data_IF_427640251587
#
_entry.id   IF_427640251587
#
_cell.length_a   1.000
_cell.length_b   1.000
_cell.length_c   1.000
_cell.angle_alpha   90.00
_cell.angle_beta   90.00
_cell.angle_gamma   90.00
#
_symmetry.space_group_name_H-M   'P 1'
#
loop_
_entity.id
_entity.type
_entity.pdbx_description
1 polymer ?
#
# COMPACT_ATOMS: atom_id res chain seq x y z
N UNK A 1 12.82 -3.77 22.06
CA UNK A 1 11.37 -4.04 21.02
C UNK A 1 12.48 -5.29 19.84
N UNK A 2 10.98 -5.76 19.67
CA UNK A 2 11.64 -6.89 18.78
C UNK A 2 11.90 -6.23 17.05
N UNK A 3 13.14 -6.85 16.30
CA UNK A 3 12.85 -6.86 15.09
C UNK A 3 11.75 -6.38 14.15
N UNK A 4 10.89 -7.75 14.31
CA UNK A 4 9.81 -7.91 13.57
C UNK A 4 8.35 -6.31 14.35
N UNK A 5 8.84 -6.09 15.14
CA UNK A 5 7.77 -4.59 15.57
C UNK A 5 8.32 -3.55 14.80
N UNK A 6 9.39 -3.30 14.42
CA UNK A 6 10.30 -2.13 14.15
C UNK A 6 9.98 -2.07 12.83
N UNK A 7 9.99 -3.42 11.99
CA UNK A 7 9.50 -2.97 10.61
C UNK A 7 8.45 -3.09 10.44
N UNK A 8 7.33 -3.48 11.39
CA UNK A 8 5.56 -3.31 11.12
C UNK A 8 5.24 -2.16 10.95
N UNK A 9 5.79 -1.24 12.32
CA UNK A 9 5.91 0.08 12.47
C UNK A 9 6.44 1.16 11.39
N UNK A 10 7.58 0.55 10.67
CA UNK A 10 7.79 1.17 9.40
C UNK A 10 7.17 0.97 8.41
N UNK A 11 6.69 0.15 8.19
CA UNK A 11 5.45 -0.44 6.75
C UNK A 11 4.27 0.68 7.08
N UNK A 12 3.60 0.69 8.48
CA UNK A 12 2.61 1.10 8.53
C UNK A 12 2.59 2.80 9.16
N UNK A 13 4.14 3.56 9.48
CA UNK A 13 4.12 4.32 8.95
C UNK A 13 4.48 5.23 7.37
N UNK A 14 5.06 4.24 6.57
CA UNK A 14 5.04 4.89 5.47
C UNK A 14 3.60 4.35 4.54
N UNK A 15 2.99 3.33 4.92
CA UNK A 15 1.50 3.43 4.38
C UNK A 15 -0.02 4.74 4.47
N UNK A 16 0.46 4.90 6.00
CA UNK A 16 -0.08 5.94 6.22
C UNK A 16 0.59 7.36 5.59
N UNK A 17 1.76 7.48 5.49
CA UNK A 17 2.15 8.76 5.03
C UNK A 17 2.00 8.68 2.89
N UNK A 18 1.45 7.69 2.74
CA UNK A 18 1.84 7.54 0.83
C UNK A 18 -0.07 7.72 0.47
N UNK A 19 -0.80 7.13 1.84
CA UNK A 19 -2.44 7.49 2.06
C UNK A 19 -2.75 8.77 1.91
N UNK A 20 -2.16 9.60 3.58
CA UNK A 20 -2.13 10.56 3.66
C UNK A 20 -1.64 11.84 2.61
N UNK A 21 -0.60 11.99 1.34
CA UNK A 21 -0.49 12.18 0.39
C UNK A 21 -1.22 12.76 -0.80
N UNK A 22 -1.86 11.03 -0.82
CA UNK A 22 -3.39 11.02 -2.35
C UNK A 22 -4.47 11.59 -0.86
N UNK A 23 -4.60 12.17 -0.22
CA UNK A 23 -5.39 12.32 0.32
C UNK A 23 -5.68 14.08 0.42
N UNK A 24 -4.60 14.67 0.76
CA UNK A 24 -3.85 15.94 0.87
C UNK A 24 -4.17 16.89 -0.90
N UNK A 25 -3.66 15.75 -2.32
CA UNK A 25 -4.27 15.93 -3.63
C UNK A 25 -5.42 15.93 -4.57
N UNK A 26 -6.39 15.42 -3.34
CA UNK A 26 -7.54 15.14 -3.27
C UNK A 26 -7.54 14.00 -4.66
N UNK A 27 -6.46 13.62 -4.88
CA UNK A 27 -6.66 12.42 -6.34
C UNK A 27 -6.22 11.15 -5.55
N UNK A 28 -7.21 9.99 -6.30
CA UNK A 28 -7.09 8.88 -5.63
C UNK A 28 -6.13 8.61 -6.21
N UNK A 29 -4.99 7.17 -5.64
CA UNK A 29 -3.94 6.75 -6.79
C UNK A 29 -4.57 6.04 -7.80
N UNK A 30 -3.87 5.81 -8.89
CA UNK A 30 -4.01 5.48 -10.13
C UNK A 30 -3.81 3.51 -9.87
N UNK A 31 -4.61 2.91 -11.26
CA UNK A 31 -4.85 1.45 -10.66
C UNK A 31 -3.68 0.78 -10.35
N UNK A 32 -2.29 1.16 -11.36
CA UNK A 32 -0.81 0.99 -10.42
C UNK A 32 -0.86 1.30 -9.14
N UNK A 33 -0.27 2.20 -8.60
CA UNK A 33 -0.60 2.74 -6.91
C UNK A 33 -1.45 1.86 -6.46
N UNK A 34 -2.62 1.70 -6.76
CA UNK A 34 -3.69 1.63 -5.43
C UNK A 34 -3.52 -0.30 -5.63
N UNK A 35 -3.61 -0.78 -7.00
CA UNK A 35 -3.22 -2.51 -7.13
C UNK A 35 -1.81 -2.77 -5.81
N UNK A 36 -0.70 -2.14 -5.52
CA UNK A 36 0.91 -2.22 -4.86
C UNK A 36 -0.02 -1.66 -3.45
N UNK A 37 -0.46 -0.65 -3.65
CA UNK A 37 -0.92 -0.14 -1.89
C UNK A 37 -1.75 -1.23 -1.31
N UNK A 38 -2.88 -2.18 -2.06
CA UNK A 38 -3.59 -3.14 -1.71
C UNK A 38 -2.53 -4.32 -1.50
N UNK A 39 -1.45 -4.75 -1.86
CA UNK A 39 -0.78 -5.76 -1.96
C UNK A 39 0.05 -5.29 -0.85
N UNK A 40 0.64 -4.54 -0.64
CA UNK A 40 1.33 -3.88 0.66
C UNK A 40 0.47 -4.01 1.71
N UNK A 41 -0.81 -3.98 1.93
CA UNK A 41 -1.71 -3.90 3.12
C UNK A 41 -1.69 -5.41 3.13
N UNK A 42 -1.97 -5.98 2.29
CA UNK A 42 -2.04 -7.82 2.43
C UNK A 42 -0.70 -8.60 3.20
N UNK A 43 0.12 -7.78 2.57
CA UNK A 43 1.66 -8.50 3.21
C UNK A 43 1.86 -8.00 4.83
N UNK A 44 1.47 -6.38 5.22
CA UNK A 44 1.42 -5.87 6.38
C UNK A 44 0.31 -7.20 7.43
N UNK A 45 -0.64 -7.38 7.27
CA UNK A 45 -2.02 -8.09 7.21
C UNK A 45 -1.05 -9.98 7.51
N UNK A 46 -0.11 -10.06 7.15
CA UNK A 46 0.06 -11.19 6.82
C UNK A 46 1.61 -11.38 7.75
N UNK A 47 2.24 -10.27 8.17
CA UNK A 47 3.21 -10.02 9.05
C UNK A 47 4.64 -10.05 8.25
N UNK A 48 4.42 -10.09 6.64
CA UNK A 48 5.78 -10.07 5.86
C UNK A 48 6.03 -8.77 5.05
N UNK A 49 6.82 -7.87 6.70
CA UNK A 49 7.35 -6.72 6.30
C UNK A 49 7.80 -6.07 4.90
N UNK A 50 8.87 -7.31 4.95
CA UNK A 50 9.90 -7.12 3.94
C UNK A 50 9.12 -7.28 2.56
N UNK A 51 8.17 -7.80 2.06
CA UNK A 51 6.91 -7.87 0.84
C UNK A 51 6.11 -6.74 1.09
N UNK A 52 6.08 -6.22 1.74
CA UNK A 52 5.23 -4.98 1.79
C UNK A 52 6.11 -3.90 1.64
N UNK A 53 6.54 -3.99 2.31
CA UNK A 53 7.80 -2.56 1.44
C UNK A 53 8.44 -2.59 0.09
N UNK A 54 8.48 -3.71 -0.03
CA UNK A 54 8.86 -3.75 -2.17
C UNK A 54 8.06 -3.46 -2.48
N UNK A 55 6.24 -3.73 -2.13
CA UNK A 55 5.12 -3.28 -2.87
C UNK A 55 4.75 -2.23 -2.69
N UNK A 56 5.01 -1.43 -1.48
CA UNK A 56 5.10 -0.33 -1.29
C UNK A 56 5.52 0.61 -2.25
N UNK A 57 6.92 0.56 -2.37
CA UNK A 57 7.96 1.05 -3.26
C UNK A 57 7.38 1.44 -4.65
N UNK A 58 6.90 -0.11 -4.99
CA UNK A 58 6.44 -0.02 -6.21
C UNK A 58 4.81 0.87 -6.39
N UNK A 59 4.53 0.83 -5.36
CA UNK A 59 2.63 1.60 -5.78
C UNK A 59 3.54 3.67 -5.41
N UNK A 60 4.51 3.56 -5.20
CA UNK A 60 4.81 4.76 -5.01
C UNK A 60 5.84 5.20 -6.08
N UNK A 61 6.65 4.33 -7.42
CA UNK A 61 6.43 4.55 -8.32
C UNK A 61 6.21 5.77 -9.25
N UNK A 62 7.25 6.12 -9.63
CA UNK A 62 6.51 7.45 -10.97
C UNK A 62 6.02 7.02 -12.19
N UNK A 63 4.86 7.23 -12.66
CA UNK A 63 4.36 6.33 -13.85
C UNK A 63 5.57 6.48 -14.99
N UNK A 64 6.52 7.13 -15.20
CA UNK A 64 7.77 7.64 -16.17
C UNK A 64 8.89 6.48 -15.87
N UNK A 65 9.16 6.09 -14.61
CA UNK A 65 9.61 4.62 -14.14
C UNK A 65 9.63 3.56 -13.59
N UNK A 66 8.13 3.26 -14.01
CA UNK A 66 7.49 1.74 -13.56
C UNK A 66 7.97 0.68 -15.41
N UNK A 67 8.29 -0.81 -14.45
CA UNK A 67 8.64 -1.41 -15.18
C UNK A 67 7.51 -1.78 -16.12
N UNK A 68 7.83 -1.96 -17.94
CA UNK A 68 6.66 -2.65 -18.45
C UNK A 68 5.91 -4.06 -17.53
N UNK A 69 6.69 -5.04 -17.10
CA UNK A 69 6.79 -5.92 -16.33
C UNK A 69 5.50 -5.99 -15.02
N UNK A 70 6.16 -5.08 -14.22
CA UNK A 70 5.31 -4.75 -12.80
C UNK A 70 3.66 -3.94 -13.63
N UNK A 71 3.18 -3.53 -14.65
CA UNK A 71 2.26 -2.71 -15.02
C UNK A 71 1.29 -3.94 -15.80
N UNK A 72 2.12 -4.49 -16.09
CA UNK A 72 1.43 -6.09 -16.74
C UNK A 72 0.74 -6.74 -15.63
N UNK A 73 1.27 -6.58 -14.54
CA UNK A 73 0.50 -6.88 -13.54
C UNK A 73 -0.94 -6.61 -12.15
N UNK A 74 -0.75 -5.80 -13.17
CA UNK A 74 -1.81 -4.75 -12.42
C UNK A 74 -3.18 -5.46 -12.87
N UNK A 75 -4.32 -6.19 -12.53
CA UNK A 75 -5.64 -6.34 -13.18
C UNK A 75 -6.58 -5.95 -13.75
N UNK A 76 -6.94 -5.72 -15.32
CA UNK A 76 -8.08 -4.72 -16.07
C UNK A 76 -9.43 -5.07 -15.62
N UNK A 77 -9.73 -3.77 -15.29
CA UNK A 77 -11.22 -3.82 -15.15
C UNK A 77 -11.68 -3.97 -14.00
N UNK A 78 -10.96 -3.40 -13.07
CA UNK A 78 -11.14 -3.15 -11.80
C UNK A 78 -11.65 -1.77 -11.32
N UNK A 79 -12.80 -1.59 -10.58
CA UNK A 79 -13.02 -0.03 -10.18
C UNK A 79 -11.68 0.30 -9.38
N UNK A 80 -11.38 1.32 -9.30
CA UNK A 80 -10.12 2.02 -8.42
C UNK A 80 -11.00 2.53 -6.99
N UNK A 81 -9.79 2.02 -5.97
CA UNK A 81 -10.45 2.11 -4.59
C UNK A 81 -10.11 3.93 -4.97
N UNK A 82 -11.13 4.87 -3.62
CA UNK A 82 -11.10 6.04 -3.77
C UNK A 82 -10.22 5.96 -2.39
N UNK A 83 -9.09 6.99 -2.01
CA UNK A 83 -8.17 7.35 -0.92
C UNK A 83 -8.93 6.88 0.27
N UNK A 84 -10.45 7.19 0.58
CA UNK A 84 -11.11 6.86 1.83
C UNK A 84 -11.38 5.27 2.20
N UNK A 85 -11.33 5.12 1.27
CA UNK A 85 -11.50 3.23 0.85
C UNK A 85 -10.26 2.41 1.76
N UNK A 86 -8.97 2.65 0.62
CA UNK A 86 -7.46 3.04 1.58
C UNK A 86 -7.17 3.01 2.85
N UNK A 87 -7.90 4.53 3.25
CA UNK A 87 -7.67 4.57 4.83
C UNK A 87 -8.36 3.71 5.47
N UNK A 88 -9.47 3.43 5.14
CA UNK A 88 -10.69 1.89 5.77
C UNK A 88 -9.74 1.01 5.69
N UNK A 89 -8.99 0.54 4.54
CA UNK A 89 -8.82 -0.85 4.44
C UNK A 89 -7.72 -1.22 5.53
N UNK A 90 -6.64 0.02 5.48
CA UNK A 90 -5.38 0.34 6.46
C UNK A 90 -6.09 0.15 8.16
N UNK A 91 -7.02 1.06 8.71
CA UNK A 91 -7.18 1.09 9.47
C UNK A 91 -7.89 -0.21 10.42
N UNK A 92 -8.30 -0.87 8.70
CA UNK A 92 -9.20 -2.93 9.61
C UNK A 92 -7.45 -3.44 9.94
N UNK A 93 -6.81 -3.16 8.99
CA UNK A 93 -5.67 -4.13 9.22
C UNK A 93 -5.07 -3.67 10.27
N UNK A 94 -4.40 -2.42 10.69
CA UNK A 94 -3.79 -2.37 12.15
C UNK A 94 -4.66 -2.99 13.44
N UNK A 95 -5.69 -2.51 13.26
CA UNK A 95 -6.76 -3.22 14.57
C UNK A 95 -7.12 -4.45 14.47
N UNK A 96 -6.94 -5.60 13.23
CA UNK A 96 -6.74 -7.25 13.02
C UNK A 96 -5.37 -7.30 13.57
N UNK A 97 -4.57 -6.75 13.52
CA UNK A 97 -3.45 -7.08 14.51
C UNK A 97 -3.15 -6.50 16.00
N UNK A 98 -3.88 -5.91 16.62
CA UNK A 98 -3.94 -6.07 17.69
C UNK A 98 -4.81 -6.77 19.03
N UNK A 99 -5.46 -7.73 17.98
CA UNK A 99 -5.97 -8.96 18.84
C UNK A 99 -5.76 -10.16 18.38
#
# INVERSE_FOLDING_TARGET
MSAPDAARRHLEERIEAFIALNEASGQPPDSFAGEYLVRALASLKAGDYATGEARLRLAETPPERRSPQDVAQVPTGYALLSTAEHRRSFERTKLGQLR
#
